data_IF_037720582116
#
_entry.id   IF_037720582116
#
_cell.length_a   1.000
_cell.length_b   1.000
_cell.length_c   1.000
_cell.angle_alpha   90.00
_cell.angle_beta   90.00
_cell.angle_gamma   90.00
#
_symmetry.space_group_name_H-M   'P 1'
#
loop_
_entity.id
_entity.type
_entity.pdbx_description
1 polymer ?
#
# COMPACT_ATOMS: atom_id res chain seq x y z
N UNK A 1 31.39 -6.55 19.44
CA UNK A 1 30.65 -7.05 18.19
C UNK A 1 30.10 -6.31 17.91
N UNK A 2 30.88 -5.33 16.70
CA UNK A 2 29.93 -4.29 16.24
C UNK A 2 28.65 -4.70 14.94
N UNK A 3 27.33 -4.83 15.56
CA UNK A 3 26.74 -5.11 14.64
C UNK A 3 26.29 -3.72 13.75
N UNK A 4 26.86 -4.33 12.23
CA UNK A 4 26.87 -3.48 11.52
C UNK A 4 25.23 -3.95 10.82
N UNK A 5 24.31 -2.70 10.79
CA UNK A 5 22.95 -3.30 10.95
C UNK A 5 22.84 -3.09 9.45
N UNK A 6 22.35 -4.34 8.16
CA UNK A 6 22.36 -4.20 7.30
C UNK A 6 21.62 -3.20 6.67
N UNK A 7 22.26 -2.60 5.82
CA UNK A 7 21.85 -1.25 5.15
C UNK A 7 21.07 -1.35 3.98
N UNK A 8 19.96 -1.05 3.46
CA UNK A 8 19.30 -1.29 2.28
C UNK A 8 20.50 -0.95 1.35
N UNK A 9 21.07 -1.48 0.34
CA UNK A 9 21.71 -0.95 -1.33
C UNK A 9 21.76 -0.08 -2.05
N UNK A 10 20.06 0.56 -1.98
CA UNK A 10 19.62 1.06 -2.74
C UNK A 10 18.44 1.80 -2.06
N UNK A 11 18.28 2.89 -1.64
CA UNK A 11 16.56 3.71 -1.67
C UNK A 11 15.67 3.18 -2.61
N UNK A 12 15.61 2.90 -3.82
CA UNK A 12 14.85 2.62 -4.73
C UNK A 12 14.47 1.14 -4.58
N UNK A 13 15.68 -0.04 -4.20
CA UNK A 13 15.31 -0.87 -3.86
C UNK A 13 14.34 -1.34 -2.67
N UNK A 14 14.13 -0.28 -1.50
CA UNK A 14 13.69 -0.30 -0.20
C UNK A 14 12.12 -0.13 -1.19
N UNK A 15 11.77 0.99 -1.68
CA UNK A 15 10.92 1.19 -2.18
C UNK A 15 10.00 0.78 -2.78
N UNK A 16 10.65 -0.22 -3.61
CA UNK A 16 10.18 -1.79 -4.40
C UNK A 16 9.95 -2.69 -3.92
N UNK A 17 10.61 -3.70 -2.99
CA UNK A 17 10.02 -4.45 -2.60
C UNK A 17 9.24 -3.82 -1.52
N UNK A 18 9.25 -2.69 -0.63
CA UNK A 18 8.17 -2.19 0.18
C UNK A 18 6.90 -2.43 -0.65
N UNK A 19 6.40 -1.42 -2.10
CA UNK A 19 5.60 -1.14 -2.66
C UNK A 19 4.91 -3.26 -3.24
N UNK A 20 5.94 -3.76 -3.55
CA UNK A 20 5.80 -5.12 -3.71
C UNK A 20 5.14 -5.69 -2.40
N UNK A 21 5.60 -6.09 -1.36
CA UNK A 21 4.71 -6.22 -0.12
C UNK A 21 2.85 -5.61 -0.05
N UNK A 22 2.92 -4.16 -0.51
CA UNK A 22 1.51 -3.63 -0.09
C UNK A 22 0.73 -3.80 -1.07
N UNK A 23 0.97 -4.05 -2.49
CA UNK A 23 0.30 -4.55 -3.72
C UNK A 23 0.35 -6.55 -3.31
N UNK A 24 -0.96 -6.59 -3.08
CA UNK A 24 -1.19 -8.01 -2.81
C UNK A 24 -2.78 -8.16 -3.86
N UNK A 25 -2.66 -9.83 -4.38
CA UNK A 25 -3.84 -10.50 -4.81
C UNK A 25 -4.78 -9.83 -4.65
N UNK A 26 -5.16 -9.20 -3.30
CA UNK A 26 -6.77 -8.76 -2.99
C UNK A 26 -6.65 -7.38 -3.62
N UNK A 27 -5.86 -6.50 -4.77
CA UNK A 27 -5.86 -5.56 -4.81
C UNK A 27 -6.25 -5.94 -5.93
N UNK A 28 -5.94 -6.81 -6.88
CA UNK A 28 -5.98 -6.96 -7.85
C UNK A 28 -7.29 -7.79 -8.35
N UNK A 29 -7.85 -8.65 -7.78
CA UNK A 29 -8.85 -9.37 -8.25
C UNK A 29 -9.97 -8.57 -7.74
N UNK A 30 -9.95 -8.58 -6.24
CA UNK A 30 -11.25 -8.25 -5.30
C UNK A 30 -11.76 -6.99 -5.45
N UNK A 31 -11.00 -5.74 -5.68
CA UNK A 31 -10.78 -4.69 -6.32
C UNK A 31 -11.95 -4.46 -7.47
N UNK A 32 -11.59 -5.05 -8.83
CA UNK A 32 -12.49 -4.84 -9.55
C UNK A 32 -13.84 -5.59 -9.47
N UNK A 33 -13.89 -6.58 -8.90
CA UNK A 33 -14.81 -6.93 -8.85
C UNK A 33 -16.33 -6.07 -7.76
N UNK A 34 -15.41 -5.91 -6.94
CA UNK A 34 -16.14 -4.70 -6.01
C UNK A 34 -16.56 -3.43 -6.49
N UNK A 35 -15.51 -2.76 -7.38
CA UNK A 35 -15.99 -1.83 -7.92
C UNK A 35 -17.18 -2.07 -9.02
N UNK A 36 -17.10 -3.00 -9.73
CA UNK A 36 -17.97 -3.24 -10.80
C UNK A 36 -19.88 -3.40 -10.33
N UNK A 37 -19.84 -3.75 -8.79
CA UNK A 37 -21.14 -4.32 -8.14
C UNK A 37 -21.19 -2.83 -8.09
N UNK A 38 -20.42 -2.15 -6.95
CA UNK A 38 -20.85 -1.08 -5.91
C UNK A 38 -20.76 0.20 -7.15
N UNK A 39 -20.97 0.46 -8.01
CA UNK A 39 -21.51 1.53 -8.68
C UNK A 39 -19.95 2.23 -9.61
N UNK A 40 -18.65 1.26 -9.71
CA UNK A 40 -17.88 1.23 -11.12
C UNK A 40 -16.60 2.58 -10.56
N UNK A 41 -16.46 3.53 -11.07
CA UNK A 41 -16.22 4.72 -10.36
C UNK A 41 -16.36 5.55 -9.56
N UNK A 42 -17.22 5.82 -8.93
CA UNK A 42 -17.99 6.14 -7.91
C UNK A 42 -17.47 5.39 -6.60
N UNK A 43 -17.12 4.38 -6.90
CA UNK A 43 -16.34 3.65 -5.94
C UNK A 43 -14.94 3.47 -5.59
N UNK A 44 -14.69 3.57 -7.17
CA UNK A 44 -13.23 3.99 -7.22
C UNK A 44 -12.92 4.95 -6.41
N UNK A 45 -13.77 6.56 -6.69
CA UNK A 45 -12.72 7.67 -6.26
C UNK A 45 -13.08 7.54 -4.48
N UNK A 46 -14.17 6.88 -4.01
CA UNK A 46 -14.09 6.81 -2.68
C UNK A 46 -13.18 6.03 -1.63
N UNK A 47 -12.94 4.81 -2.47
CA UNK A 47 -11.83 3.86 -2.12
C UNK A 47 -10.31 5.00 -2.10
N UNK A 48 -9.99 5.60 -3.30
CA UNK A 48 -8.75 6.35 -3.15
C UNK A 48 -8.95 7.12 -2.11
N UNK A 49 -9.55 7.92 -2.00
CA UNK A 49 -10.14 8.89 -0.71
C UNK A 49 -9.87 8.20 0.73
N UNK A 50 -10.39 6.92 0.76
CA UNK A 50 -10.56 6.41 2.28
C UNK A 50 -9.05 5.65 2.28
N UNK A 51 -8.21 4.94 1.14
CA UNK A 51 -6.83 4.80 0.89
C UNK A 51 -5.87 5.95 1.61
N UNK A 52 -6.01 7.23 1.01
CA UNK A 52 -5.65 7.95 1.15
C UNK A 52 -5.77 8.13 3.12
N UNK A 53 -6.74 8.41 3.51
CA UNK A 53 -6.84 9.13 4.73
C UNK A 53 -6.45 7.86 5.44
N UNK A 54 -7.01 6.51 5.52
CA UNK A 54 -6.69 5.59 6.50
C UNK A 54 -5.25 5.12 5.88
N UNK A 55 -4.84 4.48 5.14
CA UNK A 55 -3.63 4.22 4.92
C UNK A 55 -2.52 5.19 4.86
N UNK A 56 -2.52 6.13 4.70
CA UNK A 56 -1.45 7.51 5.29
C UNK A 56 -1.21 7.24 6.56
N UNK A 57 -2.67 7.09 8.07
CA UNK A 57 -2.72 7.84 9.20
C UNK A 57 -1.91 6.10 9.61
N UNK A 58 -2.18 4.89 8.64
CA UNK A 58 -1.67 3.92 9.44
C UNK A 58 -0.18 3.58 9.58
N UNK A 59 0.15 3.85 8.01
CA UNK A 59 1.39 4.46 7.71
C UNK A 59 2.39 5.35 8.96
N UNK A 60 1.66 6.35 8.77
CA UNK A 60 2.42 7.46 9.87
C UNK A 60 2.20 6.79 11.36
N UNK A 61 1.38 6.21 11.53
CA UNK A 61 1.09 5.58 12.89
C UNK A 61 2.31 4.63 13.39
N UNK A 62 2.61 3.48 12.22
CA UNK A 62 3.84 2.42 12.66
C UNK A 62 4.91 2.97 12.33
N UNK A 63 5.76 4.19 11.92
CA UNK A 63 6.64 4.69 12.00
C UNK A 63 6.87 6.02 12.88
N UNK A 64 5.45 5.95 13.92
CA UNK A 64 6.31 6.81 15.06
C UNK A 64 6.54 6.34 16.16
#
# INVERSE_FOLDING_TARGET
>A
MSQNREQWGSKLGFILAASGSAVGIGNIWKYPSMAGQNGGGAFTIIYLACILIVGLSIVVAEFV
#
